data_IF_211567560661
#
_entry.id   IF_211567560661
#
_cell.length_a   1.000
_cell.length_b   1.000
_cell.length_c   1.000
_cell.angle_alpha   90.00
_cell.angle_beta   90.00
_cell.angle_gamma   90.00
#
_symmetry.space_group_name_H-M   'P 1'
#
loop_
_entity.id
_entity.type
_entity.pdbx_description
1 polymer ?
#
# COMPACT_ATOMS: atom_id res chain seq x y z
N UNK A 1 4.38 23.25 25.27
CA UNK A 1 4.35 23.00 23.74
C UNK A 1 4.07 21.45 23.41
N UNK A 2 2.94 21.30 23.69
CA UNK A 2 2.81 19.83 23.64
C UNK A 2 2.10 19.31 22.22
N UNK A 3 2.51 18.91 21.72
CA UNK A 3 2.72 18.29 20.22
C UNK A 3 2.27 16.54 20.60
N UNK A 4 1.07 16.10 20.54
CA UNK A 4 0.29 14.93 20.69
C UNK A 4 0.46 14.10 19.66
N UNK A 5 1.45 13.01 19.57
CA UNK A 5 1.46 11.87 19.02
C UNK A 5 0.00 11.45 18.82
N UNK A 6 -0.24 11.24 17.55
CA UNK A 6 -1.80 11.05 17.25
C UNK A 6 -0.96 9.69 16.10
N UNK A 7 -0.96 9.02 17.37
CA UNK A 7 -0.93 7.14 16.53
C UNK A 7 -1.94 6.75 15.94
N UNK A 8 -2.25 6.82 15.04
CA UNK A 8 -3.91 6.19 14.62
C UNK A 8 -3.27 4.47 14.82
N UNK A 9 -4.17 3.54 15.26
CA UNK A 9 -3.91 2.51 15.44
C UNK A 9 -4.72 1.16 14.61
N UNK A 10 -3.62 1.46 12.99
CA UNK A 10 -3.64 1.15 12.37
C UNK A 10 -3.80 -0.73 12.35
N UNK A 11 -4.21 -1.50 13.55
CA UNK A 11 -4.21 -2.52 14.05
C UNK A 11 -5.31 -3.46 13.84
N UNK A 12 -6.71 -2.63 14.03
CA UNK A 12 -8.07 -3.17 14.25
C UNK A 12 -8.46 -3.96 12.35
N UNK A 13 -7.76 -3.14 11.73
CA UNK A 13 -7.38 -3.43 9.94
C UNK A 13 -7.17 -4.96 9.77
N UNK A 14 -5.65 -5.51 10.64
CA UNK A 14 -4.90 -6.60 10.08
C UNK A 14 -5.86 -7.94 11.00
N UNK A 15 -6.51 -7.92 12.09
CA UNK A 15 -6.51 -8.92 12.36
C UNK A 15 -7.94 -9.69 11.30
N UNK A 16 -8.13 -9.00 10.69
CA UNK A 16 -9.26 -9.90 9.21
C UNK A 16 -8.61 -10.42 8.08
N UNK A 17 -7.09 -9.65 7.60
CA UNK A 17 -6.38 -9.72 6.96
C UNK A 17 -6.04 -11.55 6.70
N UNK A 18 -5.19 -11.62 8.51
CA UNK A 18 -4.80 -12.69 8.67
C UNK A 18 -5.84 -14.05 8.13
N UNK A 19 -6.87 -13.94 8.53
CA UNK A 19 -8.02 -14.87 8.35
C UNK A 19 -7.65 -15.70 6.57
N UNK A 20 -8.29 -14.41 5.30
CA UNK A 20 -8.06 -14.27 3.87
C UNK A 20 -6.84 -15.39 3.39
N UNK A 21 -5.39 -15.37 4.59
CA UNK A 21 -4.38 -16.04 4.25
C UNK A 21 -4.67 -17.68 3.82
N UNK A 22 -5.31 -18.40 4.55
CA UNK A 22 -5.36 -19.90 4.62
C UNK A 22 -5.97 -21.30 3.93
N UNK A 23 -5.12 -20.44 2.85
CA UNK A 23 -5.02 -21.46 1.21
C UNK A 23 -3.75 -20.85 0.87
N UNK A 24 -3.06 -22.92 0.79
CA UNK A 24 -1.72 -23.00 0.57
C UNK A 24 -0.63 -22.30 0.64
N UNK A 25 0.18 -23.34 1.62
CA UNK A 25 1.66 -23.24 2.35
C UNK A 25 2.20 -23.40 0.93
N UNK A 26 3.13 -21.92 0.39
CA UNK A 26 4.50 -21.55 0.19
C UNK A 26 4.92 -20.40 0.83
N UNK A 27 6.14 -20.69 1.17
CA UNK A 27 6.58 -19.27 2.28
C UNK A 27 6.74 -17.77 1.14
N UNK A 28 5.26 -17.50 1.06
CA UNK A 28 4.69 -16.61 0.99
C UNK A 28 5.30 -14.97 1.80
N UNK A 29 6.31 -14.48 1.70
CA UNK A 29 6.89 -12.92 2.52
C UNK A 29 5.62 -12.50 2.25
N UNK A 30 5.41 -11.73 3.52
CA UNK A 30 4.13 -11.26 3.85
C UNK A 30 4.50 -9.76 3.74
N UNK A 31 4.84 -9.14 2.11
CA UNK A 31 4.57 -7.66 2.29
C UNK A 31 3.59 -7.11 2.21
N UNK A 32 3.61 -5.65 3.58
CA UNK A 32 2.73 -4.73 2.99
C UNK A 32 3.10 -3.62 2.72
N UNK A 33 2.38 -2.65 1.63
CA UNK A 33 2.61 -1.51 0.83
C UNK A 33 2.50 -0.24 2.01
N UNK A 34 3.09 0.19 2.41
CA UNK A 34 2.86 1.13 3.89
C UNK A 34 2.52 2.50 3.23
N UNK A 35 3.83 3.00 2.54
CA UNK A 35 3.57 4.74 1.69
C UNK A 35 4.83 4.73 0.59
N UNK A 36 4.81 5.38 -0.15
CA UNK A 36 5.56 6.46 -0.63
C UNK A 36 5.85 7.96 -0.78
N UNK A 37 7.71 7.87 -1.14
CA UNK A 37 7.27 9.70 -0.75
C UNK A 37 8.41 9.85 -2.50
N UNK A 38 9.03 10.89 -2.50
CA UNK A 38 10.27 11.18 -3.56
C UNK A 38 11.09 11.03 -2.79
N UNK A 39 12.33 10.10 -3.57
CA UNK A 39 13.46 9.88 -3.47
C UNK A 39 14.64 11.19 -4.30
N UNK A 40 15.75 10.73 -4.65
CA UNK A 40 16.85 11.90 -4.92
C UNK A 40 16.56 11.55 -6.65
N UNK A 41 16.42 10.10 -6.88
CA UNK A 41 16.48 9.24 -8.39
C UNK A 41 15.37 8.56 -8.36
N UNK A 42 15.08 8.17 -7.71
CA UNK A 42 13.48 7.26 -7.51
C UNK A 42 12.53 7.65 -6.54
N UNK A 43 11.54 6.92 -6.70
CA UNK A 43 10.50 6.85 -5.75
C UNK A 43 11.09 6.15 -4.57
N UNK A 44 11.04 6.49 -3.60
CA UNK A 44 10.91 5.23 -2.37
C UNK A 44 10.01 4.93 -1.51
N UNK A 45 9.49 3.44 -1.64
CA UNK A 45 9.02 2.59 -0.98
C UNK A 45 9.02 2.43 0.21
N UNK A 46 8.22 2.86 1.21
CA UNK A 46 7.66 2.64 2.69
C UNK A 46 7.14 0.74 2.37
N UNK A 47 7.66 -0.12 3.14
CA UNK A 47 6.80 -1.25 2.99
C UNK A 47 7.16 -1.90 4.66
N UNK A 48 6.13 -3.02 5.32
CA UNK A 48 6.37 -3.94 5.98
C UNK A 48 6.77 -5.19 5.58
N UNK A 49 7.66 -5.88 6.01
CA UNK A 49 8.19 -7.32 5.40
C UNK A 49 8.02 -7.65 7.12
N UNK A 50 7.15 -8.72 7.69
CA UNK A 50 7.03 -9.69 8.41
C UNK A 50 6.73 -8.64 9.47
N UNK A 51 7.43 -7.96 10.41
CA UNK A 51 6.83 -7.19 11.66
C UNK A 51 8.23 -5.54 11.11
N UNK A 52 8.89 -5.81 10.20
CA UNK A 52 9.85 -4.13 9.84
C UNK A 52 9.79 -3.72 9.24
N UNK A 53 10.14 -2.19 9.22
CA UNK A 53 9.81 -1.37 8.23
C UNK A 53 10.76 -1.33 7.47
N UNK A 54 11.19 -1.81 6.26
CA UNK A 54 11.90 -1.21 5.42
C UNK A 54 11.35 -0.32 4.17
N UNK A 55 12.46 0.11 3.68
CA UNK A 55 12.67 1.24 2.52
C UNK A 55 13.07 1.05 1.15
N UNK A 56 13.05 0.78 0.18
CA UNK A 56 13.50 0.47 -1.00
C UNK A 56 13.16 1.38 -2.29
N UNK A 57 14.33 1.36 -2.86
CA UNK A 57 14.03 2.35 -3.98
C UNK A 57 12.68 1.86 -5.19
N UNK A 58 11.60 2.40 -5.51
CA UNK A 58 10.60 1.86 -6.34
C UNK A 58 11.43 0.73 -7.56
N UNK A 59 12.22 1.30 -8.00
CA UNK A 59 13.10 -0.22 -8.87
C UNK A 59 13.34 -1.47 -8.24
N UNK A 60 14.31 -1.38 -6.82
CA UNK A 60 14.41 -2.49 -6.71
C UNK A 60 13.08 -3.48 -5.57
N UNK A 61 12.24 -2.43 -5.00
CA UNK A 61 11.16 -3.16 -4.56
C UNK A 61 9.91 -3.18 -5.39
N UNK A 62 10.47 -3.50 -6.99
CA UNK A 62 9.42 -4.76 -7.79
C UNK A 62 10.35 -5.50 -8.24
N UNK A 63 11.17 -5.27 -7.62
CA UNK A 63 12.27 -6.72 -8.17
C UNK A 63 11.87 -8.03 -6.89
N UNK A 64 11.03 -7.81 -6.20
CA UNK A 64 10.35 -8.18 -4.99
C UNK A 64 9.38 -9.54 -6.06
N UNK A 65 8.97 -8.47 -6.40
CA UNK A 65 7.84 -9.73 -7.72
C UNK A 65 6.38 -9.31 -7.44
N UNK A 66 6.11 -10.96 -7.88
CA UNK A 66 4.20 -10.66 -7.82
C UNK A 66 4.30 -10.61 -6.38
N UNK A 67 4.53 -10.68 -4.90
CA UNK A 67 4.11 -10.34 -3.70
C UNK A 67 4.05 -8.68 -3.49
N UNK A 68 5.12 -7.85 -4.18
CA UNK A 68 5.25 -6.34 -3.94
C UNK A 68 3.85 -5.93 -5.08
N UNK A 69 3.78 -6.34 -5.95
CA UNK A 69 2.45 -6.26 -7.14
C UNK A 69 1.48 -5.80 -6.32
N UNK A 70 0.95 -7.44 -5.83
CA UNK A 70 -0.40 -7.48 -4.71
C UNK A 70 -0.60 -6.62 -3.40
N UNK A 71 1.03 -5.91 -3.50
CA UNK A 71 0.99 -5.18 -1.95
C UNK A 71 0.43 -3.71 -2.37
N UNK A 72 1.21 -3.89 -4.16
CA UNK A 72 0.68 -2.07 -4.05
C UNK A 72 -0.52 -1.78 -4.57
N UNK A 73 -1.49 -3.06 -5.33
CA UNK A 73 -2.71 -2.81 -5.72
C UNK A 73 -3.53 -3.08 -4.66
N UNK A 74 -3.35 -3.79 -3.24
CA UNK A 74 -4.01 -4.34 -1.76
C UNK A 74 -3.93 -2.35 -1.31
N UNK A 75 -2.91 -1.98 -1.43
CA UNK A 75 -2.84 -0.39 -0.83
C UNK A 75 -3.93 -0.02 -1.44
N UNK A 76 -4.39 -0.02 -2.58
CA UNK A 76 -4.68 1.11 -3.29
C UNK A 76 -4.38 1.63 -4.66
N UNK A 77 -2.99 1.72 -4.53
CA UNK A 77 -2.40 2.25 -5.54
C UNK A 77 -2.35 1.76 -6.96
N UNK A 78 -1.88 2.38 -7.67
CA UNK A 78 -2.19 2.39 -9.25
C UNK A 78 -0.78 2.13 -9.64
N UNK A 79 -0.12 0.56 -9.85
CA UNK A 79 1.51 0.86 -10.28
C UNK A 79 1.56 1.30 -11.59
N UNK A 80 0.85 1.42 -12.83
CA UNK A 80 1.17 2.24 -14.03
C UNK A 80 1.53 3.83 -13.40
N UNK A 81 0.76 4.03 -12.48
CA UNK A 81 1.13 5.49 -12.00
C UNK A 81 2.22 5.72 -11.27
N UNK A 82 2.88 4.59 -10.58
CA UNK A 82 4.02 4.71 -9.68
C UNK A 82 5.25 4.70 -10.16
N UNK A 83 5.07 3.67 -11.68
CA UNK A 83 5.97 3.72 -12.82
C UNK A 83 6.47 5.40 -13.18
N UNK A 84 4.82 5.87 -13.77
CA UNK A 84 5.29 7.06 -14.79
C UNK A 84 5.78 8.19 -13.88
N UNK A 85 5.62 8.42 -12.35
CA UNK A 85 5.98 9.23 -11.53
C UNK A 85 7.86 8.95 -11.20
N UNK A 86 8.35 7.64 -11.10
CA UNK A 86 9.39 7.62 -11.11
C UNK A 86 10.22 7.77 -12.13
N UNK A 87 9.76 7.63 -13.33
CA UNK A 87 10.22 8.26 -14.53
C UNK A 87 10.20 9.34 -14.75
N UNK A 88 9.31 10.11 -14.28
CA UNK A 88 9.56 11.61 -14.46
C UNK A 88 10.38 12.75 -13.01
N UNK A 89 10.87 11.75 -12.12
CA UNK A 89 11.85 11.84 -11.35
C UNK A 89 13.26 11.67 -11.85
N UNK A 90 13.36 10.76 -12.66
CA UNK A 90 14.54 10.70 -13.32
C UNK A 90 14.79 11.38 -14.33
N UNK A 91 13.96 12.08 -14.85
CA UNK A 91 13.31 13.04 -16.25
C UNK A 91 13.62 14.50 -15.85
N UNK A 92 13.59 14.72 -14.02
CA UNK A 92 13.41 16.44 -13.40
C UNK A 92 11.81 16.65 -13.84
N UNK A 93 11.24 16.22 -14.08
CA UNK A 93 9.81 16.56 -14.13
C UNK A 93 8.61 16.31 -13.16
N UNK A 94 8.98 16.19 -12.07
CA UNK A 94 8.64 15.45 -11.20
C UNK A 94 7.57 16.12 -10.63
N UNK A 95 6.56 16.23 -10.05
CA UNK A 95 5.86 17.36 -9.01
C UNK A 95 5.21 16.29 -8.37
N UNK A 96 4.97 17.38 -6.86
CA UNK A 96 5.07 16.65 -5.47
C UNK A 96 3.41 16.53 -5.34
N UNK A 97 2.89 17.32 -6.39
CA UNK A 97 1.24 17.54 -6.54
C UNK A 97 0.72 16.05 -7.22
N UNK A 98 1.35 15.35 -7.75
CA UNK A 98 1.04 14.42 -8.60
C UNK A 98 0.45 12.96 -7.29
N UNK A 99 1.91 13.36 -6.56
CA UNK A 99 1.82 11.83 -6.02
C UNK A 99 0.97 12.09 -4.34
N UNK A 100 0.53 13.89 -4.86
CA UNK A 100 -0.62 13.88 -3.24
C UNK A 100 -1.03 13.44 -3.90
N UNK A 101 -2.06 13.85 -5.57
CA UNK A 101 -3.13 13.22 -5.95
C UNK A 101 -3.26 11.54 -5.82
N UNK A 102 -2.19 11.13 -6.53
CA UNK A 102 -2.05 9.72 -6.86
C UNK A 102 -2.38 8.85 -5.13
N UNK A 103 -1.65 9.84 -3.86
CA UNK A 103 -1.97 9.49 -2.84
C UNK A 103 -3.90 9.39 -2.19
N UNK A 104 -4.14 10.71 -2.53
CA UNK A 104 -5.87 10.66 -2.18
C UNK A 104 -6.52 9.39 -3.11
N UNK A 105 -6.02 9.32 -4.39
CA UNK A 105 -6.70 7.60 -5.27
C UNK A 105 -6.69 7.15 -4.72
N UNK A 106 -5.50 6.46 -3.87
CA UNK A 106 -5.28 5.04 -3.57
C UNK A 106 -5.50 4.87 -2.11
N UNK A 107 -6.13 6.00 -1.39
CA UNK A 107 -7.09 5.72 -0.04
C UNK A 107 -8.44 5.33 -0.32
N UNK A 108 -9.31 6.25 -1.56
CA UNK A 108 -10.22 6.53 -1.56
C UNK A 108 -10.31 4.81 -2.30
N UNK A 109 -9.69 4.54 -3.35
CA UNK A 109 -9.62 2.89 -3.82
C UNK A 109 -9.58 2.00 -3.19
N UNK A 110 -8.82 2.39 -1.66
CA UNK A 110 -8.87 1.52 -0.46
C UNK A 110 -10.29 1.80 0.13
N UNK A 111 -10.63 2.53 0.32
CA UNK A 111 -12.23 2.47 0.89
C UNK A 111 -13.36 1.70 0.17
N UNK A 112 -13.04 2.01 -1.10
CA UNK A 112 -13.90 1.32 -1.95
C UNK A 112 -13.90 -0.31 -1.94
N UNK A 113 -12.49 -0.62 -1.86
CA UNK A 113 -12.76 -2.20 -1.47
C UNK A 113 -12.76 -2.76 -0.45
N UNK A 114 -12.95 -1.63 0.79
CA UNK A 114 -13.14 -2.21 2.24
C UNK A 114 -14.67 -1.95 2.97
N UNK A 115 -15.19 -0.80 2.06
CA UNK A 115 -16.70 -0.81 1.87
C UNK A 115 -17.30 -1.89 1.37
N UNK A 116 -17.98 -3.17 2.46
CA UNK A 116 -18.76 -3.89 2.12
C UNK A 116 -19.73 -3.36 1.04
N UNK A 117 -20.02 -4.03 0.31
CA UNK A 117 -21.54 -3.52 -0.79
C UNK A 117 -22.54 -3.65 0.54
N UNK A 118 -23.45 -2.99 0.53
CA UNK A 118 -24.77 -2.95 1.42
C UNK A 118 -25.83 -3.93 1.03
N UNK A 119 -25.39 -5.03 -0.38
CA UNK A 119 -26.15 -5.94 -0.65
C UNK A 119 -25.62 -7.14 -0.09
N UNK A 120 -24.53 -7.60 0.55
CA UNK A 120 -23.83 -8.54 1.45
C UNK A 120 -24.93 -9.05 2.00
N UNK A 121 -25.59 -10.28 1.93
CA UNK A 121 -26.56 -10.63 2.83
C UNK A 121 -25.91 -10.68 3.80
N UNK A 122 -27.05 -10.62 4.61
CA UNK A 122 -27.32 -10.45 6.27
C UNK A 122 -27.57 -12.05 6.19
N UNK A 123 -26.42 -12.60 7.49
CA UNK A 123 -26.77 -13.76 7.94
C UNK A 123 -27.36 -13.98 8.75
N UNK A 124 -28.58 -14.00 8.95
CA UNK A 124 -29.64 -14.59 9.76
C UNK A 124 -29.25 -15.96 9.99
N UNK A 125 -28.01 -16.56 11.10
CA UNK A 125 -28.61 -17.86 12.04
C UNK A 125 -29.28 -17.24 12.70
N UNK A 126 -30.27 -17.40 12.64
CA UNK A 126 -31.25 -17.43 14.27
C UNK A 126 -32.11 -18.76 14.03
#
# INVERSE_FOLDING_TARGET
MDCFTNTIPFWKGLKKWLAFTKAKSQDQEIIIFADVERGPDDLVVTYVRYRFYDRLPWGEFKRLGGSATLAVEKAGWNWIILDQMAESIREGRFKESDLDTARNEAKENRKSKFSRSASDPISYFG
#
